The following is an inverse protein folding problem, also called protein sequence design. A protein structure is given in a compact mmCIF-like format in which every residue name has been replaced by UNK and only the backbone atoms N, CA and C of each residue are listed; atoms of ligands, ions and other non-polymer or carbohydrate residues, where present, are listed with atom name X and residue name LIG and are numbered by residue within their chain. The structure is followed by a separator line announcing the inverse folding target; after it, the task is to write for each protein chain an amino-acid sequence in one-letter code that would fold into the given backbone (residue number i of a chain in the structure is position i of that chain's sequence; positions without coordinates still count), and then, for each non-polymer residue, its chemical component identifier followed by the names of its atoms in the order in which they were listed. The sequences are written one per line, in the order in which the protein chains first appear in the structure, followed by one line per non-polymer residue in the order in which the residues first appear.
data_IF_794536213725
#
_entry.id   IF_794536213725
#
_cell.length_a   1.000
_cell.length_b   1.000
_cell.length_c   1.000
_cell.angle_alpha   90.00
_cell.angle_beta   90.00
_cell.angle_gamma   90.00
#
_symmetry.space_group_name_H-M   'P 1'
#
loop_
_entity.id
_entity.type
_entity.pdbx_description
1 polymer ?
#
# COMPACT_ATOMS: atom_id res chain seq x y z
N UNK A 1 30.44 2.38 -1.15
CA UNK A 1 30.51 1.35 -0.81
C UNK A 1 30.00 0.81 0.44
N UNK A 2 30.13 1.15 1.48
CA UNK A 2 30.25 1.27 2.62
C UNK A 2 28.80 0.89 3.15
N UNK A 3 27.87 1.76 2.22
CA UNK A 3 26.30 1.59 2.40
C UNK A 3 26.01 0.94 2.01
N UNK A 4 26.17 0.40 0.37
CA UNK A 4 25.90 -0.90 -0.40
C UNK A 4 26.00 -1.93 0.73
N UNK A 5 27.18 -2.20 1.22
CA UNK A 5 27.25 -3.64 2.39
C UNK A 5 26.46 -3.33 3.83
N UNK A 6 26.23 -2.27 4.41
CA UNK A 6 25.07 -2.14 5.19
C UNK A 6 24.06 -2.78 4.79
N UNK A 7 23.32 -1.74 3.88
CA UNK A 7 21.85 -2.47 3.02
C UNK A 7 22.03 -3.74 2.91
N UNK A 8 22.98 -4.21 2.19
CA UNK A 8 22.76 -6.03 1.81
C UNK A 8 23.37 -7.16 3.21
N UNK A 9 23.68 -6.56 3.93
CA UNK A 9 23.95 -7.34 5.61
C UNK A 9 22.63 -6.73 6.19
N UNK A 10 21.92 -6.04 6.39
CA UNK A 10 20.38 -6.01 6.61
C UNK A 10 19.50 -6.48 6.10
N UNK A 11 19.31 -6.42 4.95
CA UNK A 11 18.93 -7.26 4.18
C UNK A 11 18.57 -9.07 4.50
N UNK A 12 20.21 -9.62 4.30
CA UNK A 12 20.12 -10.62 4.65
C UNK A 12 19.81 -11.55 5.86
N UNK A 13 20.16 -10.16 7.08
CA UNK A 13 19.86 -10.27 8.48
C UNK A 13 18.07 -10.26 8.41
N UNK A 14 17.33 -9.19 7.69
CA UNK A 14 16.04 -9.32 7.74
C UNK A 14 15.18 -10.27 6.77
N UNK A 15 15.56 -10.96 5.79
CA UNK A 15 15.04 -12.24 4.99
C UNK A 15 14.53 -13.26 5.44
N UNK A 16 15.67 -14.07 6.38
CA UNK A 16 14.99 -15.17 7.18
C UNK A 16 14.15 -15.12 8.07
N UNK A 17 14.53 -14.30 8.92
CA UNK A 17 12.92 -13.97 10.06
C UNK A 17 11.74 -13.99 9.35
N UNK A 18 11.65 -12.90 8.28
CA UNK A 18 10.49 -12.16 7.54
C UNK A 18 9.90 -13.09 6.49
N UNK A 19 10.51 -13.92 5.94
CA UNK A 19 10.34 -15.10 5.08
C UNK A 19 10.04 -16.51 5.44
N UNK A 20 10.52 -16.62 7.15
CA UNK A 20 9.65 -17.68 7.71
C UNK A 20 8.47 -17.35 8.29
N UNK A 21 8.24 -16.03 8.71
CA UNK A 21 7.06 -15.38 9.21
C UNK A 21 6.19 -15.27 8.34
N UNK A 22 6.60 -14.77 6.63
CA UNK A 22 5.64 -14.73 5.88
C UNK A 22 5.30 -16.81 5.30
N UNK A 23 6.05 -17.30 5.39
CA UNK A 23 6.28 -18.71 5.40
C UNK A 23 4.68 -19.20 6.56
N UNK A 24 4.71 -19.34 7.86
CA UNK A 24 4.24 -19.36 9.08
C UNK A 24 2.17 -18.71 8.40
N UNK A 25 2.66 -17.47 8.07
CA UNK A 25 0.86 -17.03 7.69
C UNK A 25 0.62 -17.57 6.24
N UNK A 26 1.34 -17.86 5.28
CA UNK A 26 0.71 -18.41 4.08
C UNK A 26 0.12 -20.31 4.92
N UNK A 27 1.23 -20.61 5.41
CA UNK A 27 0.88 -22.21 5.76
C UNK A 27 -0.27 -22.35 7.19
N UNK A 28 -0.52 -21.04 7.71
CA UNK A 28 -1.19 -20.69 8.95
C UNK A 28 -0.50 -21.61 10.25
N UNK A 29 0.20 -21.75 9.91
CA UNK A 29 1.07 -22.04 11.55
C UNK A 29 1.47 -20.79 12.43
N UNK A 30 1.65 -21.25 13.60
CA UNK A 30 1.21 -20.42 14.51
C UNK A 30 2.50 -19.63 14.59
N UNK A 31 2.41 -18.19 14.61
CA UNK A 31 2.83 -17.51 14.91
C UNK A 31 2.53 -16.26 16.42
N UNK A 32 3.84 -15.92 17.18
CA UNK A 32 3.85 -15.32 17.85
C UNK A 32 2.12 -14.20 18.41
N UNK A 33 2.41 -13.39 17.30
CA UNK A 33 1.28 -12.39 17.48
C UNK A 33 -0.42 -13.35 17.22
N UNK A 34 -0.88 -14.75 17.11
CA UNK A 34 -1.92 -14.82 16.68
C UNK A 34 -2.95 -14.33 17.36
N UNK A 35 -2.62 -14.23 19.07
CA UNK A 35 -3.78 -13.76 19.70
C UNK A 35 -4.16 -12.56 19.92
N UNK A 36 -3.86 -11.97 19.03
CA UNK A 36 -4.12 -10.70 18.93
C UNK A 36 -5.10 -10.44 17.36
N UNK A 37 -4.19 -11.46 16.36
CA UNK A 37 -4.48 -11.01 14.69
C UNK A 37 -5.64 -11.84 14.40
N UNK A 38 -5.80 -13.15 15.22
CA UNK A 38 -6.89 -13.85 14.65
C UNK A 38 -8.14 -13.35 15.22
N UNK A 39 -7.99 -12.30 16.18
CA UNK A 39 -9.38 -11.73 17.00
C UNK A 39 -9.77 -10.37 15.75
N UNK A 40 -8.90 -9.75 15.48
CA UNK A 40 -9.01 -9.01 14.14
C UNK A 40 -9.35 -9.80 12.86
N UNK A 41 -8.82 -10.74 12.67
CA UNK A 41 -9.10 -11.27 11.22
C UNK A 41 -10.36 -12.06 11.53
N UNK A 42 -10.59 -12.57 12.49
CA UNK A 42 -12.15 -13.40 12.63
C UNK A 42 -13.22 -12.08 12.74
N UNK A 43 -12.60 -11.26 13.29
CA UNK A 43 -14.22 -9.69 12.99
C UNK A 43 -14.37 -9.48 11.43
N UNK A 44 -12.90 -9.52 10.80
CA UNK A 44 -13.09 -9.09 9.57
C UNK A 44 -13.86 -10.56 8.76
N UNK A 45 -13.51 -11.72 8.90
CA UNK A 45 -14.59 -12.74 8.60
C UNK A 45 -15.65 -12.99 8.26
N UNK A 46 -15.69 -12.75 9.89
CA UNK A 46 -17.94 -12.82 10.15
C UNK A 46 -18.05 -11.77 9.74
N UNK A 47 -17.90 -10.43 9.20
CA UNK A 47 -18.46 -9.11 8.97
C UNK A 47 -18.52 -9.53 7.30
N UNK A 48 -17.29 -9.80 6.63
CA UNK A 48 -17.78 -9.98 5.13
C UNK A 48 -18.08 -11.75 5.06
N UNK A 49 -18.73 -12.46 5.81
CA UNK A 49 -19.05 -13.64 5.96
C UNK A 49 -17.93 -14.70 4.89
N UNK A 50 -16.81 -14.41 5.07
CA UNK A 50 -15.71 -15.05 4.64
C UNK A 50 -15.34 -16.85 5.34
N UNK A 51 -15.62 -17.61 5.04
CA UNK A 51 -15.17 -18.66 6.01
C UNK A 51 -13.73 -19.01 5.40
N UNK A 52 -12.65 -18.83 6.16
CA UNK A 52 -11.28 -19.18 5.67
C UNK A 52 -11.02 -20.97 5.77
N UNK A 53 -11.42 -21.75 6.37
CA UNK A 53 -11.18 -23.08 6.11
C UNK A 53 -11.78 -23.81 5.08
N UNK A 54 -12.18 -22.91 4.09
CA UNK A 54 -13.57 -23.17 2.78
C UNK A 54 -12.07 -23.54 1.86
N UNK A 55 -11.27 -24.26 1.25
CA UNK A 55 -10.48 -23.90 0.60
C UNK A 55 -11.21 -23.56 -0.77
N UNK A 56 -10.43 -23.83 -2.12
CA UNK A 56 -10.88 -22.96 -3.46
C UNK A 56 -10.39 -23.74 -4.49
N UNK A 57 -10.41 -24.36 -5.46
CA UNK A 57 -9.81 -24.93 -6.37
C UNK A 57 -8.93 -23.95 -7.28
N UNK A 58 -8.08 -23.53 -8.34
CA UNK A 58 -7.74 -22.96 -9.13
C UNK A 58 -8.35 -21.82 -9.66
N UNK A 59 -9.47 -22.25 -10.06
CA UNK A 59 -10.52 -21.58 -11.04
C UNK A 59 -11.42 -20.61 -10.09
N UNK A 60 -11.74 -21.16 -8.74
CA UNK A 60 -12.86 -20.58 -8.51
C UNK A 60 -11.34 -19.41 -7.39
N UNK A 61 -10.42 -19.70 -7.31
CA UNK A 61 -9.16 -18.90 -6.23
C UNK A 61 -8.67 -17.75 -7.65
N UNK A 62 -8.59 -17.93 -8.81
CA UNK A 62 -8.63 -16.93 -9.59
C UNK A 62 -9.57 -15.85 -10.04
N UNK A 63 -10.76 -16.38 -10.05
CA UNK A 63 -12.14 -15.47 -10.76
C UNK A 63 -12.09 -14.99 -9.40
N UNK A 64 -11.78 -15.42 -8.00
CA UNK A 64 -11.70 -14.47 -6.64
C UNK A 64 -11.24 -13.49 -6.70
N UNK A 65 -9.67 -13.71 -7.37
CA UNK A 65 -8.90 -12.28 -6.99
C UNK A 65 -9.14 -11.60 -8.42
N UNK A 66 -9.66 -11.83 -9.39
CA UNK A 66 -9.89 -11.15 -10.47
C UNK A 66 -11.20 -9.77 -10.19
N UNK A 67 -12.15 -10.67 -9.56
CA UNK A 67 -13.45 -10.13 -9.39
C UNK A 67 -13.40 -8.87 -8.12
N UNK A 68 -12.47 -9.51 -7.10
CA UNK A 68 -11.97 -8.79 -6.03
C UNK A 68 -11.49 -7.36 -6.61
N UNK A 69 -10.53 -7.48 -7.42
CA UNK A 69 -9.94 -6.46 -7.86
C UNK A 69 -10.61 -5.29 -8.94
N UNK A 70 -11.35 -6.02 -9.72
CA UNK A 70 -12.12 -5.30 -10.15
C UNK A 70 -13.44 -4.53 -9.40
N UNK A 71 -13.87 -4.81 -8.96
CA UNK A 71 -14.42 -4.03 -7.96
C UNK A 71 -14.24 -3.14 -7.07
N UNK A 72 -12.55 -3.55 -6.50
CA UNK A 72 -11.88 -2.47 -6.23
C UNK A 72 -11.30 -1.00 -6.73
N UNK A 73 -11.35 -1.44 -7.96
CA UNK A 73 -11.23 -0.58 -9.53
C UNK A 73 -12.77 -0.19 -9.93
N UNK A 74 -13.58 -0.85 -9.67
CA UNK A 74 -15.06 0.41 -10.14
C UNK A 74 -15.19 0.80 -8.46
N UNK A 75 -14.93 0.97 -7.88
CA UNK A 75 -15.16 1.55 -6.60
C UNK A 75 -14.30 3.42 -6.39
N UNK A 76 -13.18 2.57 -6.76
CA UNK A 76 -11.78 3.69 -6.43
C UNK A 76 -11.91 4.71 -7.92
N UNK A 77 -12.77 4.37 -8.83
CA UNK A 77 -12.81 5.25 -9.84
C UNK A 77 -13.71 5.43 -10.01
N UNK A 78 -14.83 5.51 -9.16
CA UNK A 78 -15.76 6.32 -9.26
C UNK A 78 -15.42 7.53 -8.22
N UNK A 79 -15.04 7.29 -6.74
CA UNK A 79 -14.11 8.34 -6.10
C UNK A 79 -13.04 9.45 -6.86
N UNK A 80 -11.84 8.53 -7.87
CA UNK A 80 -11.32 9.38 -8.68
C UNK A 80 -12.33 10.91 -9.65
N UNK A 81 -13.23 10.46 -9.76
CA UNK A 81 -14.12 11.12 -10.60
C UNK A 81 -14.91 11.95 -9.72
N UNK A 82 -15.42 12.03 -8.28
CA UNK A 82 -16.02 12.74 -7.74
C UNK A 82 -15.00 13.72 -6.94
N UNK A 83 -13.95 13.33 -6.92
CA UNK A 83 -13.28 14.02 -5.42
C UNK A 83 -12.74 15.06 -5.04
N UNK A 84 -13.33 16.13 -6.00
CA UNK A 84 -13.84 17.78 -6.19
C UNK A 84 -14.88 17.65 -5.36
N UNK A 85 -15.49 16.88 -4.23
CA UNK A 85 -16.10 16.95 -3.24
C UNK A 85 -15.19 17.95 -1.63
N UNK A 86 -15.62 18.79 -0.87
CA UNK A 86 -14.71 19.41 -0.65
C UNK A 86 -14.77 18.48 0.65
N UNK A 87 -14.48 17.17 0.91
CA UNK A 87 -14.68 15.92 1.82
C UNK A 87 -13.27 15.79 1.76
N UNK A 88 -12.39 16.11 2.81
CA UNK A 88 -10.83 16.14 2.84
C UNK A 88 -10.26 16.15 1.70
N UNK A 89 -10.64 18.00 1.28
CA UNK A 89 -10.05 18.25 -0.06
C UNK A 89 -9.64 19.56 0.25
N UNK A 90 -8.99 20.35 1.14
CA UNK A 90 -8.55 21.40 1.46
C UNK A 90 -8.04 22.60 0.32
N UNK A 91 -7.24 21.53 -0.25
CA UNK A 91 -6.54 22.44 -1.59
C UNK A 91 -7.72 22.26 -2.83
N UNK A 92 -8.96 22.83 -2.82
CA UNK A 92 -9.82 22.67 -3.95
C UNK A 92 -9.70 21.91 -4.93
N UNK A 93 -8.87 20.72 -4.63
CA UNK A 93 -8.54 19.80 -6.33
C UNK A 93 -9.66 19.58 -6.86
N UNK A 94 -9.50 19.91 -7.98
CA UNK A 94 -11.16 19.03 -9.05
C UNK A 94 -10.98 17.75 -9.57
N UNK A 95 -12.22 17.50 -10.08
CA UNK A 95 -12.44 16.13 -11.09
C UNK A 95 -11.19 15.98 -11.94
N UNK A 96 -10.68 14.70 -11.65
CA UNK A 96 -9.82 14.09 -12.71
C UNK A 96 -10.65 13.79 -14.03
N UNK A 97 -9.92 14.01 -15.24
CA UNK A 97 -10.86 13.01 -16.43
C UNK A 97 -10.80 11.85 -16.28
N UNK A 98 -11.63 11.64 -17.66
CA UNK A 98 -12.30 10.27 -17.16
C UNK A 98 -10.67 8.98 -17.89
N UNK A 99 -10.18 9.67 -18.83
CA UNK A 99 -8.84 8.97 -19.32
C UNK A 99 -8.43 8.65 -18.34
N UNK A 100 -7.83 9.68 -17.65
CA UNK A 100 -6.59 9.83 -16.40
C UNK A 100 -7.08 9.26 -14.96
N UNK A 101 -8.57 9.41 -15.08
CA UNK A 101 -9.00 8.54 -13.80
C UNK A 101 -8.72 7.06 -13.85
N UNK A 102 -9.05 6.70 -15.40
CA UNK A 102 -8.80 4.86 -15.63
C UNK A 102 -7.35 4.23 -15.43
N UNK A 103 -7.02 5.62 -16.71
CA UNK A 103 -5.27 4.79 -16.16
C UNK A 103 -4.61 4.88 -14.81
N UNK A 104 -5.26 6.14 -14.17
CA UNK A 104 -4.72 6.27 -12.72
C UNK A 104 -5.23 4.84 -12.00
N UNK A 105 -6.64 4.42 -11.89
CA UNK A 105 -6.90 3.08 -11.24
C UNK A 105 -6.44 2.32 -11.65
N UNK A 106 -6.33 1.75 -12.86
CA UNK A 106 -5.45 0.52 -13.21
C UNK A 106 -4.21 0.16 -12.95
N UNK A 107 -3.40 1.81 -12.79
CA UNK A 107 -2.22 1.21 -13.12
C UNK A 107 -1.79 1.02 -11.25
N UNK A 108 -2.54 1.88 -10.66
CA UNK A 108 -2.18 1.18 -8.82
C UNK A 108 -2.79 -0.01 -8.49
N UNK A 109 -3.96 -0.56 -9.29
CA UNK A 109 -4.15 -2.13 -9.49
C UNK A 109 -3.16 -2.66 -9.60
N UNK A 110 -2.86 -2.72 -10.72
CA UNK A 110 -1.78 -3.22 -10.91
C UNK A 110 -0.28 -3.38 -10.25
N UNK A 111 -0.04 -2.89 -9.48
CA UNK A 111 0.84 -2.89 -8.82
C UNK A 111 2.04 -2.08 -9.30
N UNK A 112 1.97 -0.97 -10.50
CA UNK A 112 2.50 -0.40 -11.19
C UNK A 112 2.74 1.34 -11.16
N UNK A 113 1.53 1.85 -10.48
CA UNK A 113 1.90 3.05 -10.23
C UNK A 113 2.15 3.99 -10.91
N UNK A 114 2.23 4.41 -12.36
CA UNK A 114 3.02 5.18 -13.37
C UNK A 114 1.74 5.85 -13.19
N UNK A 115 2.44 7.31 -13.04
CA UNK A 115 1.68 8.72 -12.98
C UNK A 115 1.59 9.89 -13.89
N UNK A 116 0.66 9.92 -14.60
CA UNK A 116 0.53 11.05 -15.93
C UNK A 116 0.09 12.47 -15.13
N UNK A 117 0.27 12.48 -13.73
CA UNK A 117 -0.28 13.52 -12.58
C UNK A 117 0.48 13.85 -11.54
N UNK A 118 0.80 15.35 -11.66
CA UNK A 118 1.21 15.55 -9.92
C UNK A 118 0.35 15.03 -9.26
N UNK A 119 0.76 14.20 -7.86
CA UNK A 119 -0.07 13.56 -6.77
C UNK A 119 -0.37 15.28 -5.88
N UNK A 120 0.43 15.98 -5.85
CA UNK A 120 -0.11 17.28 -5.42
C UNK A 120 -1.45 18.17 -5.64
N UNK A 121 -1.62 18.20 -7.05
CA UNK A 121 -2.10 18.66 -7.63
C UNK A 121 -3.30 18.24 -8.28
N UNK A 122 -3.04 16.71 -8.61
CA UNK A 122 -4.09 15.77 -9.38
C UNK A 122 -5.03 14.86 -8.35
N UNK A 123 -4.49 14.97 -6.98
CA UNK A 123 -5.77 14.31 -6.08
C UNK A 123 -5.92 15.13 -4.95
N UNK A 124 -6.88 14.70 -4.35
CA UNK A 124 -7.47 15.10 -3.11
C UNK A 124 -7.04 14.74 -2.13
N UNK A 125 -6.48 14.58 -0.78
CA UNK A 125 -6.51 13.52 0.49
C UNK A 125 -7.46 12.84 0.72
N UNK A 126 -8.45 12.83 0.43
CA UNK A 126 -9.60 11.56 0.08
C UNK A 126 -8.70 10.24 -0.52
N UNK A 127 -8.52 10.90 -1.97
CA UNK A 127 -8.47 10.42 -3.11
C UNK A 127 -6.91 9.34 -2.64
N UNK A 128 -6.11 10.41 -1.96
CA UNK A 128 -4.71 10.03 -1.82
C UNK A 128 -4.67 8.68 -0.70
N UNK A 129 -5.96 8.82 0.39
CA UNK A 129 -6.42 7.74 1.48
C UNK A 129 -6.79 6.66 0.67
N UNK A 130 -8.17 6.89 0.19
CA UNK A 130 -8.80 5.79 0.08
C UNK A 130 -9.09 4.85 -0.93
N UNK A 131 -8.14 5.98 -1.97
CA UNK A 131 -7.52 5.25 -3.49
C UNK A 131 -6.12 4.66 -3.63
N UNK A 132 -5.59 5.58 -3.76
CA UNK A 132 -4.10 5.56 -3.94
C UNK A 132 -3.40 4.68 -2.18
N UNK A 133 -3.74 4.79 -1.76
CA UNK A 133 -3.05 4.33 -0.45
C UNK A 133 -3.72 3.03 -0.47
N UNK A 134 -5.04 2.68 -0.49
CA UNK A 134 -5.98 1.52 -0.56
C UNK A 134 -5.28 0.41 -1.54
N UNK A 135 -5.31 1.22 -2.95
CA UNK A 135 -4.87 0.41 -3.35
C UNK A 135 -3.45 -0.07 -3.62
N UNK A 136 -2.71 0.40 -3.26
CA UNK A 136 -1.60 0.21 -2.82
C UNK A 136 -1.02 -1.17 -1.59
N UNK A 137 -2.03 -1.15 -1.17
CA UNK A 137 -2.27 -2.84 0.20
C UNK A 137 -2.69 -3.44 -0.93
N UNK A 138 -3.18 -3.56 -1.50
CA UNK A 138 -4.66 -4.20 -2.15
C UNK A 138 -3.94 -4.91 -3.25
N UNK A 139 -3.48 -4.37 -3.94
CA UNK A 139 -2.35 -4.68 -5.07
C UNK A 139 -1.60 -5.53 -4.97
N UNK A 140 -0.48 -5.23 -3.88
CA UNK A 140 0.74 -5.77 -2.88
C UNK A 140 0.24 -7.41 -2.71
N UNK A 141 -1.16 -7.11 -1.81
CA UNK A 141 -1.43 -8.31 -0.83
C UNK A 141 -2.06 -9.09 -2.10
N UNK A 142 -3.04 -8.52 -3.28
CA UNK A 142 -2.97 -9.60 -4.36
C UNK A 142 -2.10 -10.41 -4.76
N UNK A 143 -1.00 -9.84 -5.42
CA UNK A 143 0.29 -10.21 -5.91
C UNK A 143 0.55 -11.16 -4.71
N UNK A 144 0.46 -11.08 -3.57
CA UNK A 144 1.30 -12.07 -2.92
C UNK A 144 0.45 -13.12 -2.65
N UNK A 145 -0.87 -12.95 -2.80
CA UNK A 145 -1.98 -14.05 -2.68
C UNK A 145 -2.09 -15.00 -2.97
N UNK A 146 -1.78 -14.21 -4.86
CA UNK A 146 -1.21 -15.39 -6.38
C UNK A 146 -0.20 -15.74 -5.93
N UNK A 147 1.31 -15.37 -5.69
CA UNK A 147 2.04 -16.14 -5.57
C UNK A 147 2.13 -17.52 -4.67
N UNK A 148 1.56 -17.07 -3.51
CA UNK A 148 1.34 -17.93 -2.33
C UNK A 148 -0.17 -19.37 -2.77
N UNK A 149 -0.58 -18.89 -3.87
CA UNK A 149 -1.31 -20.07 -4.53
C UNK A 149 -0.93 -20.92 -5.57
N UNK A 150 0.11 -19.95 -5.75
CA UNK A 150 0.95 -20.80 -6.92
C UNK A 150 2.16 -21.46 -6.70
N UNK A 151 3.16 -21.44 -5.20
CA UNK A 151 3.61 -22.09 -4.44
C UNK A 151 2.42 -23.63 -3.89
N UNK A 152 1.74 -23.69 -3.70
CA UNK A 152 0.65 -24.17 -3.14
C UNK A 152 0.51 -25.44 -4.27
N UNK A 153 0.06 -25.06 -5.24
CA UNK A 153 0.18 -25.81 -6.35
C UNK A 153 1.59 -26.58 -7.05
N UNK A 154 2.42 -26.00 -7.09
CA UNK A 154 3.53 -26.47 -7.27
C UNK A 154 3.99 -27.70 -6.26
N UNK A 155 3.81 -27.39 -4.50
CA UNK A 155 4.11 -28.20 -4.01
C UNK A 155 3.23 -29.85 -3.71
N UNK A 156 2.03 -29.26 -4.27
CA UNK A 156 1.31 -30.67 -4.22
C UNK A 156 0.95 -31.98 -3.34
N UNK A 157 0.77 -30.45 -2.48
CA UNK A 157 0.36 -31.38 -0.83
C UNK A 157 -1.13 -30.89 -0.39
N UNK A 158 -2.01 -30.01 -1.20
CA UNK A 158 -3.23 -29.74 -1.19
C UNK A 158 -4.08 -30.25 -2.59
N UNK A 159 -5.14 -30.29 -2.51
CA UNK A 159 -6.09 -30.54 -3.42
C UNK A 159 -7.02 -29.39 -3.77
N UNK A 160 -6.27 -28.19 -3.32
CA UNK A 160 -6.96 -27.05 -3.58
C UNK A 160 -5.64 -25.50 -3.31
N UNK A 161 -6.08 -24.76 -3.37
CA UNK A 161 -5.15 -23.74 -3.42
C UNK A 161 -5.77 -22.65 -1.87
N UNK A 162 -5.87 -23.44 -1.36
CA UNK A 162 -6.50 -22.25 -0.25
C UNK A 162 -7.21 -21.47 -0.04
N UNK A 163 -7.73 -19.66 0.41
CA UNK A 163 -8.75 -19.13 0.03
C UNK A 163 -8.50 -18.08 -0.02
N UNK A 164 -8.52 -17.26 -1.62
CA UNK A 164 -7.83 -15.71 -1.39
C UNK A 164 -7.99 -14.88 -0.72
N UNK A 165 -9.13 -14.51 0.06
CA UNK A 165 -10.06 -13.57 0.45
C UNK A 165 -9.05 -13.77 2.10
N UNK A 166 -8.71 -15.02 2.35
CA UNK A 166 -7.95 -15.17 3.95
C UNK A 166 -6.55 -14.86 3.76
N UNK A 167 -6.11 -15.13 2.77
CA UNK A 167 -4.88 -15.17 2.11
C UNK A 167 -4.17 -13.47 1.97
N UNK A 168 -5.09 -12.68 0.91
CA UNK A 168 -5.56 -10.90 1.28
C UNK A 168 -5.52 -10.81 2.81
N UNK A 169 -6.58 -11.01 2.96
CA UNK A 169 -6.44 -10.11 4.97
C UNK A 169 -5.55 -10.47 5.09
N UNK A 170 -4.72 -11.59 5.81
CA UNK A 170 -3.80 -12.13 6.60
C UNK A 170 -2.32 -11.57 6.23
N UNK A 171 -1.91 -11.32 4.95
CA UNK A 171 -1.12 -10.54 4.83
C UNK A 171 -1.02 -9.01 4.90
N UNK A 172 -2.28 -8.72 4.83
CA UNK A 172 -2.38 -7.20 4.71
C UNK A 172 -2.77 -6.89 6.55
N UNK A 173 -3.33 -7.45 7.34
CA UNK A 173 -3.46 -7.70 8.76
C UNK A 173 -2.31 -7.62 9.75
N UNK A 174 -1.09 -8.87 9.05
CA UNK A 174 -0.03 -9.09 9.48
C UNK A 174 1.20 -8.59 9.33
N UNK A 175 1.45 -8.05 8.29
CA UNK A 175 2.39 -7.43 7.55
C UNK A 175 2.18 -6.32 7.29
N UNK A 176 1.21 -6.22 5.87
CA UNK A 176 1.37 -5.00 5.33
C UNK A 176 1.35 -3.61 6.31
N UNK A 177 -0.02 -3.98 7.19
CA UNK A 177 0.05 -2.62 7.85
C UNK A 177 0.98 -2.79 9.36
N UNK A 178 1.21 -3.41 9.82
CA UNK A 178 2.22 -3.58 11.17
C UNK A 178 3.14 -2.90 10.49
N UNK A 179 3.96 -3.36 9.54
CA UNK A 179 5.12 -2.79 8.68
C UNK A 179 5.25 -1.39 8.64
N UNK A 180 4.11 -1.24 7.68
CA UNK A 180 4.04 0.49 7.31
C UNK A 180 3.86 1.13 8.11
N UNK A 181 2.79 0.91 9.45
CA UNK A 181 2.91 1.62 10.45
C UNK A 181 4.43 2.20 10.66
N UNK A 182 5.06 1.14 11.25
CA UNK A 182 6.18 1.10 11.51
C UNK A 182 7.47 2.27 10.50
N UNK A 183 7.20 1.59 9.61
CA UNK A 183 7.92 2.43 8.76
C UNK A 183 7.80 3.91 8.61
N UNK A 184 6.09 3.59 8.27
CA UNK A 184 5.49 5.35 8.39
C UNK A 184 6.05 6.38 9.44
N UNK A 185 6.00 5.55 11.06
CA UNK A 185 6.39 6.19 12.00
C UNK A 185 8.35 6.64 11.76
N UNK A 186 8.98 6.29 11.35
CA UNK A 186 10.05 6.48 11.27
C UNK A 186 10.43 7.40 10.12
N UNK A 187 10.14 7.17 8.89
CA UNK A 187 9.52 8.35 8.33
C UNK A 187 9.28 9.64 8.70
N UNK A 188 8.10 9.88 9.44
CA UNK A 188 8.18 10.65 10.64
C UNK A 188 8.75 11.57 11.57
N UNK A 189 9.25 10.61 12.16
CA UNK A 189 10.51 10.95 12.73
C UNK A 189 11.62 11.40 12.00
N UNK A 190 12.06 11.16 10.98
CA UNK A 190 12.97 11.94 10.22
C UNK A 190 12.73 12.90 9.14
N UNK A 191 11.26 13.36 9.57
CA UNK A 191 10.91 14.60 8.80
C UNK A 191 9.59 14.73 7.34
N UNK A 192 9.34 13.29 7.42
CA UNK A 192 8.61 13.24 6.53
C UNK A 192 6.99 13.97 6.68
N UNK A 193 6.41 14.49 6.19
CA UNK A 193 4.68 15.18 6.19
C UNK A 193 3.93 13.86 6.54
N UNK A 194 3.19 14.22 7.78
CA UNK A 194 1.93 13.03 8.09
C UNK A 194 0.86 13.71 8.99
N UNK A 195 -0.03 14.80 7.44
CA UNK A 195 -0.77 15.43 8.14
C UNK A 195 -2.40 15.48 7.19
N UNK A 196 -3.04 16.53 7.56
CA UNK A 196 -4.57 16.61 7.12
C UNK A 196 -4.61 18.14 6.36
N UNK A 197 -3.35 19.30 6.72
CA UNK A 197 -3.49 20.36 6.66
C UNK A 197 -3.53 20.99 5.28
N UNK A 198 -4.51 21.98 4.78
CA UNK A 198 -4.04 22.99 3.79
C UNK A 198 -2.64 22.90 3.24
N UNK A 199 -2.34 23.10 2.18
CA UNK A 199 -1.26 23.93 1.48
C UNK A 199 -0.47 24.77 2.28
N UNK A 200 1.09 24.89 2.77
CA UNK A 200 1.18 26.27 3.58
C UNK A 200 2.25 26.90 2.86
N UNK A 201 1.69 27.89 2.39
CA UNK A 201 2.07 29.08 2.03
C UNK A 201 3.40 29.69 3.02
N UNK A 202 4.56 30.12 2.48
CA UNK A 202 5.71 30.70 3.07
C UNK A 202 6.02 31.57 2.36
N UNK A 203 6.43 32.98 3.54
CA UNK A 203 7.37 33.81 2.62
C UNK A 203 9.15 33.88 2.51
N UNK A 204 9.89 33.71 1.48
CA UNK A 204 11.16 33.34 1.39
C UNK A 204 11.80 34.20 2.01
N UNK A 205 12.65 34.10 2.13
CA UNK A 205 13.47 35.34 2.65
C UNK A 205 14.28 36.12 1.73
N UNK A 206 13.94 35.99 0.26
CA UNK A 206 14.08 37.14 -0.84
C UNK A 206 12.57 37.71 -0.96
N UNK A 207 11.75 37.79 0.09
CA UNK A 207 10.37 38.16 -0.28
C UNK A 207 9.57 37.66 -1.32
N UNK A 208 9.55 36.63 -1.89
CA UNK A 208 9.03 36.13 -2.70
C UNK A 208 8.20 34.62 -2.33
N UNK A 209 7.07 34.35 -2.74
CA UNK A 209 5.93 33.59 -1.75
C UNK A 209 6.00 32.39 -2.18
N UNK A 210 5.85 31.27 -1.55
CA UNK A 210 6.71 29.65 -2.12
C UNK A 210 5.24 29.13 -1.43
N UNK A 211 4.59 27.74 -2.08
CA UNK A 211 3.65 27.03 -1.55
C UNK A 211 4.81 25.20 -1.41
N UNK A 212 4.26 24.68 0.13
CA UNK A 212 4.58 23.83 0.33
C UNK A 212 3.57 22.85 0.54
N UNK A 213 3.89 21.63 -0.03
CA UNK A 213 2.84 21.05 0.06
C UNK A 213 2.86 19.84 1.54
N UNK A 214 1.28 19.57 1.45
CA UNK A 214 1.22 18.81 2.64
C UNK A 214 0.32 17.94 2.62
N UNK A 215 0.24 17.02 3.66
CA UNK A 215 -0.87 15.77 3.32
C UNK A 215 -0.27 14.56 3.88
N UNK A 216 -0.86 13.25 3.84
CA UNK A 216 -0.34 11.80 4.89
C UNK A 216 0.59 11.42 4.19
N UNK A 217 1.53 12.05 3.55
CA UNK A 217 2.91 11.32 2.55
C UNK A 217 3.24 10.33 3.34
N UNK A 218 3.75 10.32 4.77
CA UNK A 218 4.58 9.61 5.28
C UNK A 218 3.88 7.95 5.47
N UNK A 219 2.61 7.93 5.51
CA UNK A 219 2.02 6.70 4.97
C UNK A 219 1.70 5.88 3.37
N UNK A 220 1.40 6.88 2.58
CA UNK A 220 2.16 6.50 1.58
C UNK A 220 3.12 6.08 1.10
N UNK A 221 4.03 6.87 1.64
CA UNK A 221 5.44 6.57 1.19
C UNK A 221 5.60 4.83 2.16
N UNK A 222 5.51 4.91 3.33
CA UNK A 222 5.74 3.50 3.33
C UNK A 222 5.05 2.12 3.01
N UNK A 223 3.70 2.67 2.56
CA UNK A 223 3.43 1.04 1.78
C UNK A 223 4.29 0.86 0.00
N UNK A 224 4.18 2.14 -0.21
CA UNK A 224 4.87 2.56 -1.86
C UNK A 224 5.88 1.76 -1.51
N UNK A 225 7.09 1.22 -1.19
CA UNK A 225 8.39 0.58 -0.63
C UNK A 225 7.89 -0.47 -0.19
N UNK A 226 7.14 -1.09 0.64
CA UNK A 226 6.96 -2.37 1.58
C UNK A 226 6.30 -3.20 0.14
N UNK A 227 5.22 -2.75 -0.47
CA UNK A 227 4.23 -3.32 -1.43
C UNK A 227 5.36 -3.23 -2.79
N UNK A 228 6.01 -2.67 -2.92
CA UNK A 228 6.75 -2.29 -4.20
C UNK A 228 5.77 -2.00 -5.09
N UNK A 229 5.11 -0.67 -5.10
CA UNK A 229 4.45 0.03 -5.49
C UNK A 229 4.09 1.17 -6.44
N UNK A 230 5.81 1.96 -6.09
CA UNK A 230 6.90 2.98 -6.95
C UNK A 230 6.07 4.10 -7.04
N UNK A 231 4.44 4.72 -7.02
CA UNK A 231 3.53 5.57 -7.06
C UNK A 231 3.70 6.64 -5.82
N UNK A 232 4.29 7.99 -6.02
CA UNK A 232 4.80 8.84 -5.06
C UNK A 232 3.39 9.58 -4.45
N UNK A 233 3.39 10.39 -3.58
CA UNK A 233 2.51 11.33 -2.81
C UNK A 233 2.79 12.68 -3.99
N UNK A 234 4.22 13.35 -4.35
CA UNK A 234 4.70 14.32 -5.38
C UNK A 234 5.07 13.80 -6.47
N UNK A 235 4.89 14.74 -7.66
CA UNK A 235 4.99 14.52 -8.90
C UNK A 235 6.83 13.96 -9.23
N UNK A 236 7.95 14.39 -7.85
CA UNK A 236 9.09 13.98 -8.18
C UNK A 236 9.40 12.14 -7.18
N UNK A 237 8.30 12.22 -6.09
CA UNK A 237 8.38 10.95 -5.73
C UNK A 237 9.44 11.28 -4.73
N UNK A 238 10.04 9.85 -4.97
CA UNK A 238 10.75 9.48 -3.39
C UNK A 238 12.55 10.16 -4.08
N UNK A 239 12.90 11.44 -4.97
CA UNK A 239 13.65 13.17 -5.05
C UNK A 239 13.02 13.66 -4.29
N UNK A 240 11.67 13.91 -4.19
CA UNK A 240 11.53 15.26 -3.35
C UNK A 240 11.85 14.67 -1.75
N UNK A 241 12.10 16.08 -1.13
CA UNK A 241 12.48 15.73 0.45
C UNK A 241 11.47 15.50 1.41
N UNK A 242 10.13 16.05 1.14
CA UNK A 242 9.21 15.97 1.65
C UNK A 242 9.29 14.15 1.57
N UNK A 243 9.03 13.09 0.95
CA UNK A 243 9.23 11.58 0.40
C UNK A 243 10.19 10.99 1.50
N UNK A 244 11.64 11.56 0.86
CA UNK A 244 12.82 11.31 1.23
C UNK A 244 14.12 11.91 2.34
N UNK A 245 13.44 12.82 3.35
CA UNK A 245 13.85 13.69 4.00
C UNK A 245 15.67 13.64 4.08
N UNK A 246 15.93 12.10 4.31
CA UNK A 246 17.20 11.95 4.85
C UNK A 246 18.36 10.62 4.45
N UNK A 247 19.10 10.17 4.24
CA UNK A 247 20.36 9.38 4.10
C UNK A 247 19.62 7.87 4.88
N UNK A 248 18.77 7.77 5.75
CA UNK A 248 18.62 7.09 6.80
C UNK A 248 17.16 6.89 6.44
N UNK A 249 16.16 7.64 5.76
CA UNK A 249 14.99 7.27 5.37
C UNK A 249 15.46 6.38 3.76
N UNK A 250 16.10 7.54 3.08
CA UNK A 250 16.45 6.24 1.84
C UNK A 250 16.69 4.84 1.76
N UNK A 251 17.63 4.29 3.29
CA UNK A 251 17.89 3.29 3.45
C UNK A 251 16.72 2.45 3.73
N UNK A 252 15.77 2.71 4.56
CA UNK A 252 14.70 2.31 5.09
C UNK A 252 13.72 1.81 4.16
N UNK A 253 13.96 3.21 2.82
CA UNK A 253 12.91 2.61 1.54
C UNK A 253 13.47 1.71 0.77
N UNK A 254 14.77 1.36 1.07
CA UNK A 254 15.61 0.36 0.01
C UNK A 254 15.44 -1.02 0.66
#
# INVERSE_FOLDING_TARGET
MLQMIVILAVFVALIIPLGTYLYHIAERKHTFADPVFDRVDGVIYKVCGINPDKGMNWKKYALSLVLANAVMVFVGYLILRIQFLPIFNPNGIEGMPADLSFNTIISFMTNTNLQHYSGESGLSYLSQMLVIIFMMFTSAASGYAACVAFVRGLSGRGKDMGNFYADLIRITTRVLIPLSIIVGLLLVWQGCPQNLSQNATFQTIEGNFQDMQMGPIASLVSIKHLGTNGGGFLGANSTTPLENPTILTNMIEM
#
